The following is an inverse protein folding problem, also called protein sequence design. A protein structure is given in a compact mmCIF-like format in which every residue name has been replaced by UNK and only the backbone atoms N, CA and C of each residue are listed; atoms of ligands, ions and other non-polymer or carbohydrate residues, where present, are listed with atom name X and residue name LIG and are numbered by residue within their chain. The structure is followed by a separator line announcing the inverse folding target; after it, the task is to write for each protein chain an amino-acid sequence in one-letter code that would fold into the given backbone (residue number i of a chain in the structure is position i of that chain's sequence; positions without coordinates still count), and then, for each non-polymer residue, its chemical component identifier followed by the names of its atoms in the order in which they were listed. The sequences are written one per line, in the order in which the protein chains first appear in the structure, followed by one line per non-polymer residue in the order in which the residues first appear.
data_IF_157114840989
#
_entry.id   IF_157114840989
#
_cell.length_a   1.000
_cell.length_b   1.000
_cell.length_c   1.000
_cell.angle_alpha   90.00
_cell.angle_beta   90.00
_cell.angle_gamma   90.00
#
_symmetry.space_group_name_H-M   'P 1'
#
loop_
_entity.id
_entity.type
_entity.pdbx_description
1 polymer ?
#
# COMPACT_ATOMS: atom_id res chain seq x y z
N UNK A 1 17.90 -1.80 1.34
CA UNK A 1 16.93 -2.81 1.37
C UNK A 1 17.53 -3.94 2.60
N UNK A 2 19.17 -4.45 1.97
CA UNK A 2 19.13 -5.32 3.07
C UNK A 2 19.69 -5.54 4.53
N UNK A 3 20.00 -4.58 4.93
CA UNK A 3 20.25 -4.42 5.82
C UNK A 3 19.00 -4.16 7.22
N UNK A 4 17.92 -3.88 6.69
CA UNK A 4 16.52 -3.75 7.34
C UNK A 4 15.74 -5.05 7.62
N UNK A 5 15.73 -5.38 6.09
CA UNK A 5 15.67 -6.97 6.10
C UNK A 5 16.28 -7.66 6.89
N UNK A 6 17.30 -8.12 6.99
CA UNK A 6 18.20 -8.56 8.35
C UNK A 6 17.99 -7.93 9.86
N UNK A 7 17.64 -6.81 10.13
CA UNK A 7 16.97 -6.46 11.46
C UNK A 7 15.53 -7.28 11.44
N UNK A 8 15.02 -6.74 10.84
CA UNK A 8 13.24 -7.38 10.34
C UNK A 8 13.48 -9.11 11.10
N UNK A 9 13.95 -9.50 10.18
CA UNK A 9 14.29 -10.95 10.21
C UNK A 9 15.30 -11.76 11.51
N UNK A 10 16.37 -10.91 12.33
CA UNK A 10 16.57 -11.18 13.57
C UNK A 10 15.39 -10.49 14.90
N UNK A 11 14.62 -9.58 14.37
CA UNK A 11 13.16 -9.65 15.62
C UNK A 11 12.73 -10.23 15.27
N UNK A 12 12.29 -11.47 14.12
CA UNK A 12 11.35 -12.52 14.43
C UNK A 12 10.14 -12.21 13.95
N UNK A 13 10.17 -11.31 12.81
CA UNK A 13 8.92 -10.80 12.00
C UNK A 13 8.14 -12.35 10.86
N UNK A 14 7.26 -11.88 11.14
CA UNK A 14 6.43 -13.56 10.71
C UNK A 14 6.42 -13.29 9.37
N UNK A 15 6.32 -12.14 8.48
CA UNK A 15 6.20 -11.71 7.68
C UNK A 15 6.91 -10.34 7.37
N UNK A 16 6.96 -9.74 6.46
CA UNK A 16 7.70 -8.40 5.80
C UNK A 16 8.06 -8.65 4.33
N UNK A 17 7.91 -7.02 4.00
CA UNK A 17 8.32 -6.53 2.39
C UNK A 17 9.26 -5.58 3.02
N UNK A 18 10.32 -5.69 2.53
CA UNK A 18 11.21 -4.40 2.43
C UNK A 18 11.36 -3.67 0.90
N UNK A 19 10.79 -2.75 0.71
CA UNK A 19 10.22 -1.89 -0.75
C UNK A 19 11.06 -0.87 -0.83
N UNK A 20 11.34 -0.48 -2.18
CA UNK A 20 11.75 0.46 -2.50
C UNK A 20 11.58 0.96 -4.10
N UNK A 21 11.17 1.87 -4.86
CA UNK A 21 10.52 2.15 -6.05
C UNK A 21 11.59 2.92 -7.17
N UNK A 22 11.97 1.85 -7.97
CA UNK A 22 12.99 2.89 -9.23
C UNK A 22 12.73 4.13 -9.53
N UNK A 23 11.18 5.02 -9.38
CA UNK A 23 11.25 6.14 -9.21
C UNK A 23 11.69 7.01 -8.30
N UNK A 24 12.15 6.50 -6.74
CA UNK A 24 12.61 6.88 -5.72
C UNK A 24 11.46 6.96 -4.52
N UNK A 25 10.22 6.33 -4.81
CA UNK A 25 9.42 6.16 -3.50
C UNK A 25 9.51 5.04 -2.44
N UNK A 26 9.79 5.36 -1.45
CA UNK A 26 9.92 4.41 -0.14
C UNK A 26 8.59 3.44 0.01
N UNK A 27 7.63 3.27 -1.06
CA UNK A 27 6.32 2.59 -0.90
C UNK A 27 6.35 1.84 -2.55
N UNK A 28 5.41 0.94 -2.69
CA UNK A 28 5.00 0.33 -4.55
C UNK A 28 4.46 1.46 -5.31
N UNK A 29 4.94 1.92 -6.32
CA UNK A 29 4.63 2.80 -7.17
C UNK A 29 3.72 2.26 -8.40
N UNK A 30 3.23 3.31 -8.62
CA UNK A 30 2.18 3.14 -9.94
C UNK A 30 2.46 3.81 -10.68
N UNK A 31 3.87 4.33 -11.17
CA UNK A 31 4.62 4.53 -12.02
C UNK A 31 5.52 3.81 -12.66
N UNK A 32 6.76 3.14 -11.97
CA UNK A 32 7.52 2.11 -11.81
C UNK A 32 7.61 1.08 -11.38
N UNK A 33 8.67 0.33 -11.33
CA UNK A 33 8.88 -0.87 -11.16
C UNK A 33 9.32 -0.81 -9.60
N UNK A 34 8.48 -1.95 -8.58
CA UNK A 34 9.02 -1.75 -7.10
C UNK A 34 9.58 -3.22 -6.90
N UNK A 35 11.32 -2.76 -6.37
CA UNK A 35 11.73 -3.88 -6.01
C UNK A 35 11.89 -4.19 -4.42
N UNK A 36 11.72 -5.69 -3.60
CA UNK A 36 11.68 -5.91 -2.57
C UNK A 36 12.11 -6.71 -2.36
N UNK A 37 12.78 -7.02 -0.74
CA UNK A 37 13.05 -8.17 0.03
C UNK A 37 11.97 -8.88 0.55
N UNK A 38 11.38 -9.83 0.81
CA UNK A 38 10.25 -10.53 1.61
C UNK A 38 11.38 -11.13 2.67
N UNK A 39 10.83 -10.85 3.80
CA UNK A 39 11.13 -11.63 5.01
C UNK A 39 9.88 -12.77 5.63
N UNK A 40 10.28 -13.81 5.85
CA UNK A 40 9.13 -15.08 6.26
C UNK A 40 9.86 -15.61 7.92
N UNK A 41 8.85 -15.28 8.73
CA UNK A 41 9.62 -16.75 9.91
C UNK A 41 10.85 -16.20 10.48
N UNK A 42 11.17 -14.96 10.62
CA UNK A 42 12.63 -14.34 10.62
C UNK A 42 13.74 -14.70 9.57
N UNK A 43 13.21 -14.70 8.79
CA UNK A 43 14.26 -15.46 7.37
C UNK A 43 14.45 -14.72 6.44
N UNK A 44 15.12 -14.28 5.87
CA UNK A 44 15.22 -13.07 4.61
C UNK A 44 15.19 -13.92 3.16
N UNK A 45 14.41 -13.91 2.49
CA UNK A 45 14.02 -15.29 1.43
C UNK A 45 14.36 -14.44 -0.20
N UNK A 46 14.25 -13.58 0.06
CA UNK A 46 14.65 -12.71 -1.43
C UNK A 46 14.36 -11.82 -1.94
N UNK A 47 14.79 -11.69 -3.03
CA UNK A 47 14.45 -10.36 -3.85
C UNK A 47 13.53 -10.69 -4.52
N UNK A 48 12.33 -9.65 -4.58
CA UNK A 48 10.69 -9.58 -5.64
C UNK A 48 10.88 -8.93 -6.51
N UNK A 49 10.15 -8.65 -7.59
CA UNK A 49 9.97 -7.47 -8.25
C UNK A 49 8.46 -7.44 -7.87
N UNK A 50 7.74 -5.67 -7.89
CA UNK A 50 6.19 -5.56 -8.20
C UNK A 50 6.28 -4.79 -9.09
N UNK A 51 5.43 -4.91 -10.33
CA UNK A 51 5.15 -4.15 -11.44
C UNK A 51 3.54 -4.09 -10.95
N UNK A 52 2.89 -2.67 -11.64
CA UNK A 52 2.05 -2.14 -11.09
C UNK A 52 0.69 -3.48 -11.41
N UNK A 53 0.79 -3.77 -13.37
CA UNK A 53 0.10 -4.64 -13.78
C UNK A 53 -0.12 -5.72 -13.15
N UNK A 54 0.24 -6.79 -12.22
CA UNK A 54 0.06 -7.38 -10.86
C UNK A 54 -0.95 -7.20 -10.40
N UNK A 55 -1.21 -6.06 -9.89
CA UNK A 55 -1.99 -5.76 -9.11
C UNK A 55 -3.79 -5.71 -10.01
N UNK A 56 -3.67 -5.78 -11.21
CA UNK A 56 -4.81 -5.09 -11.92
C UNK A 56 -4.58 -3.70 -12.26
N UNK A 57 -3.82 -2.85 -11.99
CA UNK A 57 -3.35 -1.60 -11.90
C UNK A 57 -2.59 -1.17 -13.31
N UNK A 58 -3.58 -0.60 -14.16
CA UNK A 58 -2.82 -0.11 -15.12
C UNK A 58 -1.74 1.12 -14.83
N UNK A 59 -0.02 0.90 -15.20
CA UNK A 59 0.90 1.47 -15.35
C UNK A 59 0.53 3.03 -15.50
N UNK A 60 0.51 3.79 -14.94
CA UNK A 60 0.66 5.42 -15.02
C UNK A 60 1.74 6.19 -15.93
N UNK A 61 1.75 6.93 -16.44
CA UNK A 61 2.83 7.96 -16.87
C UNK A 61 4.00 8.52 -15.33
N UNK A 62 3.08 9.10 -14.68
CA UNK A 62 3.56 9.63 -13.47
C UNK A 62 3.44 9.14 -12.08
N UNK A 63 4.17 9.39 -11.08
CA UNK A 63 3.48 8.74 -9.93
C UNK A 63 2.44 10.03 -9.69
N UNK A 64 1.52 10.09 -8.46
CA UNK A 64 1.14 10.99 -7.69
C UNK A 64 2.03 12.43 -7.21
N UNK A 65 1.22 13.35 -7.23
CA UNK A 65 2.42 14.59 -6.75
C UNK A 65 2.21 14.43 -5.37
N UNK A 66 2.96 14.83 -4.39
CA UNK A 66 2.34 15.36 -2.83
C UNK A 66 1.70 16.54 -2.82
N UNK A 67 0.96 16.61 -1.66
CA UNK A 67 -0.18 17.88 -1.10
C UNK A 67 0.47 18.78 -0.34
N UNK A 68 0.23 20.40 -0.95
CA UNK A 68 1.23 21.09 -0.68
C UNK A 68 1.27 21.49 1.05
N UNK A 69 -0.04 21.11 2.01
CA UNK A 69 -0.14 21.64 3.03
C UNK A 69 -1.67 20.62 4.17
N UNK A 70 -1.97 20.49 5.21
CA UNK A 70 -3.11 19.87 5.88
C UNK A 70 -4.07 19.52 5.25
N UNK A 71 -4.72 20.70 4.56
CA UNK A 71 -6.05 21.35 3.45
C UNK A 71 -5.94 19.95 3.25
N UNK A 72 -4.84 19.97 2.20
CA UNK A 72 -5.34 19.19 0.51
C UNK A 72 -5.38 17.72 1.34
N UNK A 73 -4.10 17.55 1.93
CA UNK A 73 -4.27 15.97 2.51
C UNK A 73 -5.13 15.55 3.34
N UNK A 74 -5.83 16.16 3.97
CA UNK A 74 -7.28 16.00 4.46
C UNK A 74 -8.34 15.74 3.63
N UNK A 75 -8.39 16.76 2.78
CA UNK A 75 -9.33 16.95 1.48
C UNK A 75 -9.24 15.49 0.80
N UNK A 76 -7.73 15.41 0.20
CA UNK A 76 -7.22 14.32 -0.21
C UNK A 76 -7.93 13.03 -0.13
N UNK A 77 -7.59 12.52 1.53
CA UNK A 77 -7.69 11.49 2.19
C UNK A 77 -9.09 11.54 2.79
N UNK A 78 -10.31 12.47 2.37
CA UNK A 78 -11.55 12.29 2.92
C UNK A 78 -11.88 11.59 1.37
N UNK A 79 -11.88 12.24 -0.05
CA UNK A 79 -12.19 11.87 -1.13
C UNK A 79 -11.76 10.53 -1.46
N UNK A 80 -10.34 9.97 -1.44
CA UNK A 80 -10.21 8.81 -1.48
C UNK A 80 -10.88 7.75 -0.48
N UNK A 81 -11.20 7.67 0.95
CA UNK A 81 -11.72 7.04 1.94
C UNK A 81 -13.08 6.81 1.05
N UNK A 82 -13.87 7.65 0.62
CA UNK A 82 -15.57 7.69 0.13
C UNK A 82 -15.43 6.78 -1.35
N UNK A 83 -14.49 6.28 -2.12
CA UNK A 83 -14.30 5.46 -2.65
C UNK A 83 -15.05 5.98 -4.10
N UNK A 84 -15.66 7.28 -4.13
CA UNK A 84 -16.01 7.95 -5.36
C UNK A 84 -14.64 8.07 -6.21
N UNK A 85 -13.50 8.24 -5.97
CA UNK A 85 -11.86 8.94 -6.67
C UNK A 85 -11.85 7.94 -7.51
N UNK A 86 -10.68 7.85 -8.60
CA UNK A 86 -10.43 7.55 -9.70
C UNK A 86 -8.91 8.20 -9.91
N UNK A 87 -8.15 7.17 -10.58
CA UNK A 87 -6.67 7.57 -11.01
C UNK A 87 -5.40 7.32 -9.96
N UNK A 88 -4.39 8.07 -9.99
CA UNK A 88 -3.05 7.47 -9.98
C UNK A 88 -3.06 7.72 -8.36
N UNK A 89 -3.72 8.36 -7.58
CA UNK A 89 -3.80 8.31 -6.21
C UNK A 89 -4.56 7.38 -5.90
N UNK A 90 -5.78 6.93 -5.93
CA UNK A 90 -6.10 5.88 -5.81
C UNK A 90 -5.63 4.30 -6.33
N UNK A 91 -5.15 4.67 -7.30
CA UNK A 91 -4.17 3.02 -7.29
C UNK A 91 -3.17 3.34 -5.99
N UNK A 92 -2.37 4.28 -5.91
CA UNK A 92 -1.53 3.97 -4.89
C UNK A 92 -1.54 4.00 -3.65
N UNK A 93 -2.50 4.11 -3.22
CA UNK A 93 -3.41 3.31 -2.08
C UNK A 93 -3.91 1.95 -2.14
N UNK A 94 -4.66 1.80 -3.12
CA UNK A 94 -4.43 0.13 -3.70
C UNK A 94 -3.65 -0.89 -3.40
N UNK A 95 -2.62 -0.51 -4.35
CA UNK A 95 -1.26 -0.88 -4.51
C UNK A 95 -0.49 -1.38 -3.47
N UNK A 96 -0.38 -0.41 -2.20
CA UNK A 96 0.16 -0.33 -0.98
C UNK A 96 -0.38 -1.21 0.18
N UNK A 97 -2.09 -0.79 -0.02
CA UNK A 97 -2.87 -1.50 0.60
C UNK A 97 -2.77 -3.47 0.63
N UNK A 98 -2.73 -3.93 -0.78
CA UNK A 98 -2.59 -4.53 -1.28
C UNK A 98 -1.49 -5.57 -0.58
N UNK A 99 -0.44 -4.80 -0.61
CA UNK A 99 0.48 -5.55 0.00
C UNK A 99 0.58 -5.30 1.36
N UNK A 100 -0.21 -4.64 2.10
CA UNK A 100 -0.57 -4.91 3.52
C UNK A 100 -1.14 -6.07 3.55
N UNK A 101 -2.29 -6.55 2.81
CA UNK A 101 -3.04 -7.69 3.05
C UNK A 101 -2.68 -8.95 2.34
N UNK A 102 -1.44 -8.59 1.61
CA UNK A 102 -0.38 -10.27 1.41
C UNK A 102 0.43 -10.35 2.97
N UNK A 103 1.49 -9.69 3.68
CA UNK A 103 1.86 -9.78 4.44
C UNK A 103 0.63 -9.99 5.16
N UNK A 104 -0.49 -9.89 6.15
CA UNK A 104 -1.18 -10.15 6.73
C UNK A 104 -2.20 -11.49 6.29
N UNK A 105 -1.76 -12.08 5.48
CA UNK A 105 -2.49 -13.62 4.69
C UNK A 105 -3.50 -13.50 4.40
N UNK A 106 -4.14 -12.73 3.88
CA UNK A 106 -5.48 -12.07 3.84
C UNK A 106 -5.81 -12.27 2.34
N UNK A 107 -4.57 -12.47 1.01
CA UNK A 107 -4.49 -12.34 -0.22
C UNK A 107 -3.44 -13.71 -0.36
N UNK A 108 -3.03 -14.39 -1.29
CA UNK A 108 -2.19 -15.12 -2.06
C UNK A 108 -1.37 -14.37 -3.00
N UNK A 109 -2.21 -13.48 -3.65
CA UNK A 109 -1.57 -12.67 -4.94
C UNK A 109 -2.11 -11.20 -5.16
N UNK A 110 -0.93 -10.56 -5.88
CA UNK A 110 -1.10 -9.08 -5.71
C UNK A 110 -3.11 -8.30 -6.32
N UNK A 111 -2.95 -9.56 -7.41
CA UNK A 111 -4.87 -8.83 -8.15
C UNK A 111 -5.96 -8.87 -6.87
N UNK A 112 -5.82 -10.07 -6.06
CA UNK A 112 -7.24 -10.70 -5.57
C UNK A 112 -6.55 -9.81 -4.00
N UNK A 113 -5.62 -9.30 -3.83
CA UNK A 113 -5.64 -8.24 -2.68
C UNK A 113 -5.99 -7.04 -3.10
N UNK A 114 -5.18 -6.43 -4.17
CA UNK A 114 -6.07 -5.37 -4.67
C UNK A 114 -7.77 -5.04 -4.55
N UNK A 115 -8.02 -6.55 -5.38
CA UNK A 115 -9.52 -6.43 -5.02
C UNK A 115 -10.07 -6.12 -3.82
N UNK A 116 -9.55 -7.02 -2.99
CA UNK A 116 -10.17 -6.62 -1.68
C UNK A 116 -10.09 -5.21 -0.96
N UNK A 117 -8.78 -4.26 -1.20
CA UNK A 117 -8.69 -3.21 -0.92
C UNK A 117 -9.73 -2.04 -1.56
N UNK A 118 -9.75 -2.23 -2.63
CA UNK A 118 -11.05 -2.08 -3.59
C UNK A 118 -12.13 -1.62 -2.98
N UNK A 119 -12.48 -3.09 -2.31
CA UNK A 119 -13.75 -3.61 -1.98
C UNK A 119 -14.31 -2.73 -0.85
N UNK A 120 -12.88 -3.24 0.02
CA UNK A 120 -13.23 -2.12 1.35
C UNK A 120 -13.39 -0.34 1.33
N UNK A 121 -13.25 -0.17 0.33
CA UNK A 121 -13.05 1.76 0.15
C UNK A 121 -14.24 1.78 -0.66
N UNK A 122 -14.73 0.89 -1.98
CA UNK A 122 -16.33 1.03 -2.53
C UNK A 122 -16.96 0.37 -1.57
N UNK A 123 -17.33 -0.57 -0.62
CA UNK A 123 -18.29 -0.86 0.41
C UNK A 123 -18.76 0.75 1.11
N UNK A 124 -17.54 1.51 1.35
CA UNK A 124 -17.79 2.67 2.38
C UNK A 124 -17.14 2.14 3.77
N UNK A 125 -16.67 0.79 4.29
CA UNK A 125 -16.06 0.17 5.35
C UNK A 125 -15.13 1.11 5.73
N UNK A 126 -14.09 1.74 4.67
CA UNK A 126 -13.13 2.49 5.23
C UNK A 126 -13.26 3.91 5.55
N UNK A 127 -14.40 5.01 4.56
CA UNK A 127 -14.95 5.83 5.61
C UNK A 127 -15.60 5.53 6.97
N UNK A 128 -16.24 4.89 7.67
CA UNK A 128 -17.02 4.19 8.60
C UNK A 128 -15.85 4.32 9.46
N UNK A 129 -14.56 3.65 9.07
CA UNK A 129 -13.43 3.40 10.45
C UNK A 129 -12.90 4.77 10.43
N UNK A 130 -12.91 5.42 9.43
CA UNK A 130 -12.25 6.92 9.63
C UNK A 130 -13.22 7.66 10.34
N UNK A 131 -14.31 7.95 10.51
CA UNK A 131 -15.29 8.69 11.32
C UNK A 131 -15.29 8.40 12.91
N UNK A 132 -15.12 6.69 13.08
CA UNK A 132 -15.05 5.95 14.12
C UNK A 132 -13.70 6.18 15.17
N UNK A 133 -12.52 6.12 14.03
CA UNK A 133 -11.01 6.74 14.58
C UNK A 133 -11.42 8.46 15.22
N UNK A 134 -12.08 9.38 14.24
CA UNK A 134 -11.88 10.53 14.69
C UNK A 134 -12.29 11.02 15.99
N UNK A 135 -14.09 10.29 16.01
CA UNK A 135 -14.61 10.20 17.32
C UNK A 135 -13.73 9.91 18.32
N UNK A 136 -12.89 8.28 18.50
CA UNK A 136 -12.03 8.01 19.53
C UNK A 136 -11.34 8.67 20.00
N UNK A 137 -10.57 9.70 18.98
CA UNK A 137 -9.51 10.54 19.09
C UNK A 137 -9.66 11.64 19.80
N UNK A 138 -10.84 12.25 19.55
CA UNK A 138 -11.49 13.53 20.27
C UNK A 138 -12.06 13.36 22.12
N UNK A 139 -12.10 12.06 22.23
CA UNK A 139 -12.87 11.35 23.58
C UNK A 139 -10.97 12.04 24.53
#
# INVERSE_FOLDING_TARGET
MEPVAEVLARRGAIKAFVVHSADGFDELSVSDTTYAIEVVRGRVMGNIVFEPEQFGIQRHATAPKGVKNLEDATTLFRRLASGVDRGAELDLVLINAAVGLMVADKANDPKSAAGLAAEAIHSGRVNSLLETAITLSNQ
#
